data_IF_194061096894
#
_entry.id   IF_194061096894
#
_cell.length_a   1.000
_cell.length_b   1.000
_cell.length_c   1.000
_cell.angle_alpha   90.00
_cell.angle_beta   90.00
_cell.angle_gamma   90.00
#
_symmetry.space_group_name_H-M   'P 1'
#
loop_
_entity.id
_entity.type
_entity.pdbx_description
1 polymer ?
#
# COMPACT_ATOMS: atom_id res chain seq x y z
N UNK A 1 -2.77 -11.71 18.58
CA UNK A 1 -3.77 -10.87 18.42
C UNK A 1 -3.77 -9.55 18.41
N UNK A 2 -3.68 -9.16 17.16
CA UNK A 2 -3.19 -7.88 16.83
C UNK A 2 -3.15 -7.33 15.48
N UNK A 3 -4.40 -6.83 15.18
CA UNK A 3 -4.99 -6.23 14.01
C UNK A 3 -4.99 -4.84 14.16
N UNK A 4 -3.82 -3.93 13.81
CA UNK A 4 -4.17 -2.82 14.40
C UNK A 4 -4.33 -1.48 12.52
N UNK A 5 -5.12 -1.12 12.87
CA UNK A 5 -5.89 -0.37 11.86
C UNK A 5 -6.50 0.91 12.08
N UNK A 6 -5.30 1.56 11.45
CA UNK A 6 -5.53 3.42 11.71
C UNK A 6 -6.25 3.91 10.53
N UNK A 7 -7.31 4.27 10.45
CA UNK A 7 -7.95 5.18 9.43
C UNK A 7 -8.98 6.30 9.74
N UNK A 8 -8.24 7.15 8.73
CA UNK A 8 -8.11 8.88 8.99
C UNK A 8 -8.85 9.09 7.72
N UNK A 9 -10.33 9.72 7.40
CA UNK A 9 -11.02 9.88 6.82
C UNK A 9 -12.13 9.30 6.19
N UNK A 10 -13.06 9.54 5.13
CA UNK A 10 -14.37 9.30 4.71
C UNK A 10 -14.37 8.00 4.23
N UNK A 11 -13.43 7.38 3.07
CA UNK A 11 -13.77 5.66 2.62
C UNK A 11 -12.51 5.41 2.75
N UNK A 12 -12.53 3.86 3.64
CA UNK A 12 -11.08 3.61 3.49
C UNK A 12 -11.44 2.03 3.76
N UNK A 13 -10.86 1.50 2.84
CA UNK A 13 -11.13 -0.16 2.99
C UNK A 13 -9.33 -0.63 3.37
N UNK A 14 -9.10 -1.50 4.58
CA UNK A 14 -8.31 -2.28 4.82
C UNK A 14 -8.43 -3.83 5.19
N UNK A 15 -7.26 -4.62 4.48
CA UNK A 15 -7.24 -6.31 4.76
C UNK A 15 -6.33 -6.27 4.88
N UNK A 16 -5.84 -6.53 6.21
CA UNK A 16 -4.49 -7.09 6.88
C UNK A 16 -4.44 -6.64 8.14
N UNK A 17 -3.18 -7.21 9.34
CA UNK A 17 -2.95 -7.02 10.27
C UNK A 17 -2.75 -5.76 10.35
N UNK A 18 -1.19 -4.84 10.06
CA UNK A 18 -1.69 -3.05 9.92
C UNK A 18 -1.58 -2.53 9.27
N UNK A 19 -2.41 -1.57 9.12
CA UNK A 19 -2.70 -0.29 7.95
C UNK A 19 -2.97 0.89 8.63
N UNK A 20 -2.59 2.06 7.90
CA UNK A 20 -2.21 3.80 8.62
C UNK A 20 -2.76 3.92 7.27
N UNK A 21 -4.08 4.81 7.67
CA UNK A 21 -4.22 5.21 6.17
C UNK A 21 -5.17 6.93 6.60
N UNK A 22 -4.27 8.00 5.89
CA UNK A 22 -4.67 9.08 5.96
C UNK A 22 -5.17 9.90 4.74
N UNK A 23 -6.08 10.42 4.63
CA UNK A 23 -7.15 10.82 3.57
C UNK A 23 -8.09 10.59 2.91
N UNK A 24 -8.91 10.82 1.65
CA UNK A 24 -10.26 10.16 1.60
C UNK A 24 -9.73 9.23 0.15
N UNK A 25 -10.93 8.31 0.11
CA UNK A 25 -10.62 7.08 -0.86
C UNK A 25 -9.64 6.35 -0.75
N UNK A 26 -9.61 5.27 -0.10
CA UNK A 26 -8.31 4.11 0.41
C UNK A 26 -8.78 2.83 0.29
N UNK A 27 -7.45 2.42 -0.58
CA UNK A 27 -7.67 0.53 -0.55
C UNK A 27 -6.63 -0.04 0.16
N UNK A 28 -6.55 -0.50 0.68
CA UNK A 28 -5.18 -1.17 0.86
C UNK A 28 -4.93 -2.62 1.77
N UNK A 29 -4.20 -3.47 0.80
CA UNK A 29 -4.44 -4.56 1.22
C UNK A 29 -2.80 -5.47 1.60
N UNK A 30 -2.75 -5.81 2.17
CA UNK A 30 -1.60 -6.99 2.80
C UNK A 30 -1.16 -6.25 4.37
N UNK A 31 -0.18 -6.96 4.61
CA UNK A 31 0.37 -6.98 6.13
C UNK A 31 1.11 -5.55 5.86
N UNK A 32 1.01 -4.60 6.83
CA UNK A 32 1.66 -3.51 7.06
C UNK A 32 1.87 -2.32 5.85
N UNK A 33 0.63 -1.90 5.61
CA UNK A 33 0.66 -0.79 4.22
C UNK A 33 -0.05 0.66 5.31
N UNK A 34 0.91 1.32 4.89
CA UNK A 34 1.12 2.89 5.13
C UNK A 34 0.55 3.71 3.53
N UNK A 35 -0.77 4.64 4.14
CA UNK A 35 -1.77 4.73 2.93
C UNK A 35 -1.76 6.71 2.90
N UNK A 36 -1.41 7.52 2.50
CA UNK A 36 -1.42 8.63 2.75
C UNK A 36 -1.97 9.45 1.47
N UNK A 37 -3.57 10.22 1.62
CA UNK A 37 -3.42 11.36 0.17
C UNK A 37 -4.80 10.77 0.13
N UNK A 38 -5.18 10.85 -0.96
CA UNK A 38 -6.49 10.89 -1.93
C UNK A 38 -6.57 9.86 -2.91
N UNK A 39 -7.67 8.91 -2.75
CA UNK A 39 -7.76 8.16 -4.11
C UNK A 39 -6.73 7.36 -4.28
N UNK A 40 -5.83 5.94 -3.55
CA UNK A 40 -5.01 5.75 -3.45
C UNK A 40 -5.31 3.90 -2.67
N UNK A 41 -4.77 3.09 -4.10
CA UNK A 41 -4.74 1.59 -3.68
C UNK A 41 -3.37 0.98 -3.70
N UNK A 42 -2.88 0.75 -2.60
CA UNK A 42 -1.80 -0.28 -2.03
C UNK A 42 -2.01 -1.90 -1.91
N UNK A 43 -1.09 -2.33 -2.42
CA UNK A 43 -1.26 -3.84 -2.73
C UNK A 43 -0.37 -4.82 -2.40
N UNK A 44 0.14 -5.24 -1.32
CA UNK A 44 1.11 -5.86 -1.04
C UNK A 44 1.96 -5.71 0.67
N UNK A 45 2.56 -6.44 0.65
CA UNK A 45 3.62 -6.44 2.12
C UNK A 45 4.10 -5.40 2.54
N UNK A 46 4.18 -4.39 3.43
CA UNK A 46 5.04 -3.05 3.40
C UNK A 46 4.65 -2.27 2.91
N UNK A 47 3.96 -1.86 2.44
CA UNK A 47 3.68 -0.73 1.15
C UNK A 47 3.28 0.50 1.70
N UNK A 48 4.01 1.37 1.22
CA UNK A 48 4.27 3.13 1.99
C UNK A 48 3.21 3.94 0.38
N UNK A 49 2.61 4.12 0.24
CA UNK A 49 1.78 5.40 -0.95
C UNK A 49 1.58 6.19 0.09
N UNK A 50 2.14 7.68 -0.65
CA UNK A 50 1.92 8.82 -0.42
C UNK A 50 1.75 9.83 -1.43
N UNK A 51 0.25 11.11 -1.39
CA UNK A 51 -0.23 11.79 -2.25
C UNK A 51 -1.42 11.39 -2.82
N UNK A 52 -2.07 11.76 -3.94
CA UNK A 52 -3.06 11.76 -4.53
C UNK A 52 -3.23 11.12 -5.86
N UNK A 53 -4.02 10.28 -6.06
CA UNK A 53 -4.32 9.34 -7.15
C UNK A 53 -3.09 8.15 -7.72
N UNK A 54 -3.22 7.08 -6.44
CA UNK A 54 -1.64 6.07 -6.65
C UNK A 54 -2.48 5.04 -6.86
N UNK A 55 -1.59 3.86 -7.21
CA UNK A 55 -1.39 2.40 -7.14
C UNK A 55 -0.32 2.53 -7.18
N UNK A 56 -0.49 1.29 -6.20
CA UNK A 56 1.15 0.48 -5.32
C UNK A 56 0.99 -0.66 -5.32
N UNK A 57 1.52 -1.51 -6.17
CA UNK A 57 0.83 -3.07 -6.15
C UNK A 57 2.61 -3.58 -5.82
N UNK A 58 2.80 -4.59 -4.96
CA UNK A 58 4.12 -5.62 -4.60
C UNK A 58 4.60 -5.31 -2.99
N UNK A 59 5.13 -6.19 -2.95
CA UNK A 59 5.54 -6.08 -1.62
C UNK A 59 6.85 -5.30 -1.41
N UNK A 60 7.11 -4.55 0.06
CA UNK A 60 7.96 -3.59 0.00
C UNK A 60 7.35 -2.12 -0.88
N UNK A 61 6.58 -2.27 -1.56
CA UNK A 61 6.53 -0.91 -2.65
C UNK A 61 6.54 0.34 -2.47
N UNK A 62 6.93 1.46 -2.64
CA UNK A 62 7.09 2.92 -2.41
C UNK A 62 6.45 3.61 -3.13
N UNK A 63 5.79 4.57 -3.34
CA UNK A 63 4.95 5.30 -4.16
C UNK A 63 4.81 6.62 -3.57
N UNK A 64 5.28 7.73 -4.60
CA UNK A 64 5.14 9.66 -4.05
C UNK A 64 4.77 9.92 -5.33
N UNK A 65 3.93 11.06 -4.71
CA UNK A 65 3.37 12.06 -5.66
C UNK A 65 2.30 12.42 -6.23
N UNK A 66 1.97 12.91 -7.44
CA UNK A 66 0.09 13.22 -7.32
C UNK A 66 -0.09 12.68 -8.83
N UNK A 67 -0.03 11.75 -9.35
CA UNK A 67 -0.60 10.88 -10.19
C UNK A 67 0.76 9.65 -10.49
N UNK A 68 0.46 8.87 -10.06
CA UNK A 68 1.77 7.61 -10.54
C UNK A 68 1.45 6.41 -9.68
N UNK A 69 1.80 5.24 -10.59
CA UNK A 69 1.64 3.70 -10.31
C UNK A 69 2.99 3.84 -9.77
N UNK A 70 3.45 2.73 -8.93
CA UNK A 70 4.24 1.74 -9.03
C UNK A 70 4.11 0.41 -8.54
N UNK A 71 4.99 -0.44 -9.33
CA UNK A 71 4.80 -1.87 -9.24
C UNK A 71 5.79 -2.47 -8.81
N UNK A 72 6.11 -2.70 -7.09
CA UNK A 72 7.18 -3.67 -6.93
C UNK A 72 7.05 -5.04 -7.46
N UNK A 73 8.26 -5.68 -8.26
CA UNK A 73 8.31 -7.27 -8.42
C UNK A 73 8.60 -7.75 -6.90
N UNK A 74 7.82 -8.13 -6.24
CA UNK A 74 8.56 -9.70 -5.18
C UNK A 74 9.39 -10.02 -5.77
N UNK A 75 10.78 -9.93 -5.04
CA UNK A 75 11.64 -10.35 -5.67
C UNK A 75 11.92 -11.54 -6.29
N UNK A 76 11.40 -12.21 -7.69
CA UNK A 76 11.64 -12.82 -8.28
C UNK A 76 13.24 -13.45 -7.80
N UNK A 77 13.16 -14.46 -6.89
CA UNK A 77 14.27 -15.49 -6.47
C UNK A 77 15.02 -15.48 -7.73
N UNK A 78 16.49 -14.77 -7.56
CA UNK A 78 17.39 -15.11 -9.29
C UNK A 78 17.54 -16.75 -8.97
N UNK A 79 16.97 -17.07 -10.51
CA UNK A 79 16.23 -18.37 -10.64
C UNK A 79 18.18 -18.96 -10.71
N UNK A 80 18.74 -19.58 -9.95
CA UNK A 80 19.85 -20.11 -10.11
C UNK A 80 19.82 -20.80 -10.94
N UNK A 81 20.29 -20.68 -12.38
CA UNK A 81 20.89 -21.77 -13.52
C UNK A 81 21.80 -22.35 -12.60
N UNK A 82 21.75 -23.68 -12.56
CA UNK A 82 22.48 -24.70 -12.66
C UNK A 82 23.02 -24.64 -13.58
#
# INVERSE_FOLDING_TARGET
MGNTSFTEGKTALTLGNTSIKRGKTKLAMGNSSITRGRSTTSLGSSTITSGKTKISLGGASFSRGTTTTSFRKAIFPKRKTL
#
